data_IF_465540574970
#
_entry.id   IF_465540574970
#
_cell.length_a   1.000
_cell.length_b   1.000
_cell.length_c   1.000
_cell.angle_alpha   90.00
_cell.angle_beta   90.00
_cell.angle_gamma   90.00
#
_symmetry.space_group_name_H-M   'P 1'
#
loop_
_entity.id
_entity.type
_entity.pdbx_description
1 polymer ?
#
# COMPACT_ATOMS: atom_id res chain seq x y z
N UNK A 1 23.89 18.19 1.58
CA UNK A 1 23.36 17.84 -0.04
C UNK A 1 22.09 17.13 0.05
N UNK A 2 20.75 17.39 -0.10
CA UNK A 2 19.90 16.95 0.06
C UNK A 2 19.38 15.78 -0.38
N UNK A 3 18.75 14.80 0.11
CA UNK A 3 18.76 13.55 -0.63
C UNK A 3 17.60 13.62 -1.48
N UNK A 4 17.45 13.72 -2.73
CA UNK A 4 16.29 13.93 -3.40
C UNK A 4 15.05 12.79 -3.30
N UNK A 5 15.53 11.63 -2.95
CA UNK A 5 15.04 10.62 -2.84
C UNK A 5 13.60 10.86 -1.71
N UNK A 6 13.85 11.99 -1.15
CA UNK A 6 12.72 11.83 0.30
C UNK A 6 11.52 12.61 -0.19
N UNK A 7 11.25 13.50 -1.34
CA UNK A 7 10.09 14.11 -1.47
C UNK A 7 9.16 13.21 -1.66
N UNK A 8 7.97 12.70 -0.72
CA UNK A 8 6.75 11.83 -0.96
C UNK A 8 6.19 12.60 -2.48
N UNK A 9 6.25 13.88 -3.00
CA UNK A 9 5.78 14.43 -4.05
C UNK A 9 6.26 14.40 -4.88
N UNK A 10 7.90 14.44 -5.29
CA UNK A 10 8.57 14.63 -6.17
C UNK A 10 8.16 13.60 -6.78
N UNK A 11 8.08 13.81 -8.24
CA UNK A 11 8.13 13.02 -9.83
C UNK A 11 9.45 13.18 -10.19
N UNK A 12 10.12 11.73 -9.73
CA UNK A 12 11.72 11.57 -10.98
C UNK A 12 11.00 11.04 -11.75
N UNK A 13 11.10 12.31 -13.17
CA UNK A 13 11.26 11.48 -14.48
C UNK A 13 10.47 10.35 -14.95
N UNK A 14 9.09 10.43 -15.32
CA UNK A 14 8.68 9.40 -15.74
C UNK A 14 8.69 7.87 -15.61
N UNK A 15 9.70 7.62 -14.32
CA UNK A 15 10.01 6.62 -14.17
C UNK A 15 9.00 5.84 -13.16
N UNK A 16 8.22 4.40 -14.15
CA UNK A 16 7.07 4.24 -13.74
C UNK A 16 7.58 3.55 -12.11
N UNK A 17 8.55 2.58 -11.96
CA UNK A 17 9.33 2.09 -11.02
C UNK A 17 9.39 2.75 -9.40
N UNK A 18 9.70 4.33 -10.08
CA UNK A 18 9.92 5.29 -8.66
C UNK A 18 8.33 5.41 -8.38
N UNK A 19 7.25 5.41 -9.38
CA UNK A 19 5.84 5.91 -9.25
C UNK A 19 5.28 5.20 -8.26
N UNK A 20 5.51 3.37 -8.52
CA UNK A 20 4.75 2.97 -8.11
C UNK A 20 5.44 2.66 -6.61
N UNK A 21 6.96 3.11 -6.07
CA UNK A 21 7.39 2.89 -5.17
C UNK A 21 7.03 3.76 -4.47
N UNK A 22 6.82 4.99 -4.93
CA UNK A 22 6.26 6.35 -4.29
C UNK A 22 5.01 6.14 -3.78
N UNK A 23 4.04 5.65 -4.50
CA UNK A 23 2.40 5.11 -4.24
C UNK A 23 2.29 4.44 -3.54
N UNK A 24 3.03 3.39 -3.52
CA UNK A 24 2.99 2.21 -2.19
C UNK A 24 3.48 2.84 -0.52
N UNK A 25 4.45 3.40 -0.93
CA UNK A 25 5.05 4.19 0.47
C UNK A 25 4.13 4.89 0.91
N UNK A 26 3.40 5.65 0.17
CA UNK A 26 2.57 7.53 0.10
C UNK A 26 1.51 6.52 1.18
N UNK A 27 0.81 5.10 0.25
CA UNK A 27 -0.49 4.57 1.20
C UNK A 27 -0.16 4.01 2.29
N UNK A 28 0.72 3.41 2.77
CA UNK A 28 1.36 2.91 3.40
C UNK A 28 1.42 4.39 4.58
N UNK A 29 2.68 5.12 5.08
CA UNK A 29 2.48 6.43 5.41
C UNK A 29 1.13 6.67 5.96
N UNK A 30 0.61 6.89 4.95
CA UNK A 30 -0.98 7.79 4.88
C UNK A 30 -2.04 6.33 5.73
N UNK A 31 -1.82 4.88 5.90
CA UNK A 31 -2.80 3.88 6.99
C UNK A 31 -2.22 4.32 8.10
N UNK A 32 -0.57 4.40 8.22
CA UNK A 32 -0.09 4.36 9.89
C UNK A 32 -0.18 5.80 10.23
N UNK A 33 -0.72 6.72 9.99
CA UNK A 33 -0.69 8.24 10.62
C UNK A 33 -2.43 8.24 11.21
N UNK A 34 -3.01 7.64 10.04
CA UNK A 34 -4.90 7.42 10.85
C UNK A 34 -4.76 6.94 11.93
N UNK A 35 -5.84 7.20 13.08
CA UNK A 35 -6.34 6.86 13.90
C UNK A 35 -6.80 4.94 13.92
N UNK A 36 -6.72 4.83 14.96
CA UNK A 36 -7.00 3.06 14.89
C UNK A 36 -8.29 2.87 14.42
N UNK A 37 -9.24 3.54 14.86
CA UNK A 37 -10.73 3.20 14.35
C UNK A 37 -10.75 3.70 12.84
N UNK A 38 -10.18 4.74 12.09
CA UNK A 38 -10.17 4.72 10.75
C UNK A 38 -9.43 4.04 9.80
N UNK A 39 -7.99 3.69 10.58
CA UNK A 39 -7.50 2.54 9.79
C UNK A 39 -7.95 1.10 10.12
N UNK A 40 -8.60 0.57 10.58
CA UNK A 40 -9.54 -0.52 10.99
C UNK A 40 -10.28 -0.54 10.20
N UNK A 41 -11.30 0.52 9.73
CA UNK A 41 -12.39 0.18 8.98
C UNK A 41 -12.03 0.14 7.29
N UNK A 42 -10.57 1.16 7.25
CA UNK A 42 -10.32 0.93 5.42
C UNK A 42 -9.76 -0.35 5.81
N UNK A 43 -8.70 -1.00 6.21
CA UNK A 43 -8.40 -2.03 6.26
C UNK A 43 -9.18 -3.48 5.97
N UNK A 44 -10.14 -3.06 7.22
CA UNK A 44 -11.08 -4.11 7.34
C UNK A 44 -12.13 -4.34 5.42
N UNK A 45 -12.41 -2.58 5.02
CA UNK A 45 -13.41 -2.64 3.81
C UNK A 45 -12.17 -3.27 2.80
N UNK A 46 -10.92 -2.81 2.52
CA UNK A 46 -10.13 -3.32 1.54
C UNK A 46 -9.68 -5.01 1.76
N UNK A 47 -9.84 -5.55 2.79
CA UNK A 47 -9.76 -7.10 2.53
C UNK A 47 -10.89 -7.78 2.06
N UNK A 48 -12.14 -6.90 3.11
CA UNK A 48 -13.78 -7.86 2.27
C UNK A 48 -13.98 -7.46 0.99
N UNK A 49 -13.45 -6.69 0.40
CA UNK A 49 -13.43 -6.32 -0.95
C UNK A 49 -12.63 -7.02 -1.71
N UNK A 50 -11.07 -7.48 -1.36
CA UNK A 50 -9.94 -8.25 -1.86
C UNK A 50 -10.33 -9.57 -1.55
N UNK A 51 -11.48 -9.96 -1.25
CA UNK A 51 -11.25 -11.38 -1.00
C UNK A 51 -13.29 -11.69 -1.62
N UNK A 52 -13.92 -10.93 -2.03
CA UNK A 52 -15.31 -11.07 -1.96
C UNK A 52 -15.79 -11.87 -3.17
N UNK A 53 -14.76 -12.04 -4.22
CA UNK A 53 -15.46 -13.06 -5.09
C UNK A 53 -15.02 -14.73 -4.38
N UNK A 54 -14.53 -15.25 -3.44
CA UNK A 54 -14.56 -16.67 -2.66
C UNK A 54 -15.37 -17.11 -2.17
N UNK A 55 -16.14 -18.55 -2.30
CA UNK A 55 -16.89 -18.89 -1.66
C UNK A 55 -16.80 -19.76 0.14
N UNK A 56 -14.97 -19.37 0.60
CA UNK A 56 -14.48 -19.67 1.56
C UNK A 56 -14.18 -18.37 2.05
N UNK A 57 -14.45 -17.29 2.30
CA UNK A 57 -14.21 -16.23 2.87
C UNK A 57 -13.48 -15.98 3.84
N UNK A 58 -12.43 -15.77 4.09
CA UNK A 58 -11.55 -15.55 5.33
C UNK A 58 -12.20 -14.29 6.46
N UNK A 59 -12.05 -14.93 7.57
CA UNK A 59 -13.33 -13.76 8.60
C UNK A 59 -12.23 -13.29 9.28
N UNK A 60 -12.33 -11.94 7.88
CA UNK A 60 -11.67 -10.67 7.98
C UNK A 60 -12.36 -9.58 9.30
N UNK A 61 -13.54 -10.33 9.81
CA UNK A 61 -14.22 -9.17 10.56
C UNK A 61 -13.65 -9.55 12.29
N UNK A 62 -12.84 -10.94 12.11
CA UNK A 62 -12.00 -11.24 13.30
C UNK A 62 -10.42 -10.85 13.77
N UNK A 63 -10.28 -10.11 12.69
CA UNK A 63 -8.90 -9.11 12.62
C UNK A 63 -9.11 -7.65 13.38
N UNK A 64 -8.38 -7.20 14.57
CA UNK A 64 -8.34 -5.81 15.04
C UNK A 64 -6.96 -5.24 14.50
N UNK A 65 -7.43 -3.99 13.53
CA UNK A 65 -6.48 -3.05 12.96
C UNK A 65 -5.87 -1.74 13.51
N UNK A 66 -6.96 -1.51 14.79
CA UNK A 66 -6.69 -0.31 15.60
C UNK A 66 -5.18 -0.09 16.23
N UNK A 67 -4.18 -1.26 16.14
CA UNK A 67 -3.29 -1.40 16.90
C UNK A 67 -1.72 -1.68 15.34
N UNK A 68 -2.78 -1.90 14.40
CA UNK A 68 -1.57 -2.50 13.16
C UNK A 68 -0.21 -1.21 13.40
N UNK A 69 0.39 -2.60 13.15
CA UNK A 69 1.70 -1.75 12.67
C UNK A 69 2.11 -1.88 10.94
N UNK A 70 3.00 -0.64 10.59
CA UNK A 70 3.45 -0.98 9.17
C UNK A 70 4.89 -0.97 9.17
N UNK A 71 5.29 -1.24 7.69
CA UNK A 71 6.79 -1.80 7.26
C UNK A 71 6.60 -1.70 5.73
N UNK A 72 7.89 -0.66 5.26
CA UNK A 72 8.32 -1.41 3.83
C UNK A 72 9.13 -1.53 3.30
N UNK A 73 8.75 -2.56 2.74
CA UNK A 73 10.23 -3.47 1.80
C UNK A 73 10.50 -4.69 3.02
N UNK A 74 12.08 -4.98 3.33
CA UNK A 74 12.48 -4.93 4.37
C UNK A 74 13.04 -5.06 5.49
N UNK A 75 12.34 -3.87 5.88
CA UNK A 75 12.14 -3.40 7.25
C UNK A 75 11.03 -4.45 8.41
N UNK A 76 10.90 -4.98 8.41
CA UNK A 76 10.17 -6.30 8.65
C UNK A 76 11.36 -7.51 9.52
N UNK A 77 10.66 -7.63 10.87
CA UNK A 77 11.33 -8.90 11.52
C UNK A 77 10.85 -10.23 11.00
N UNK A 78 11.62 -10.58 10.24
CA UNK A 78 11.84 -12.46 9.08
C UNK A 78 11.11 -13.04 10.27
N UNK A 79 10.65 -13.02 11.42
CA UNK A 79 9.91 -14.05 12.14
C UNK A 79 8.77 -14.01 12.31
N UNK A 80 8.48 -12.46 12.21
CA UNK A 80 6.65 -11.97 11.96
C UNK A 80 5.52 -12.60 11.12
N UNK A 81 5.94 -12.54 9.51
CA UNK A 81 5.49 -13.44 8.72
C UNK A 81 5.52 -14.82 8.82
N UNK A 82 6.75 -15.60 9.43
CA UNK A 82 6.84 -17.03 9.75
C UNK A 82 6.02 -17.24 10.19
N UNK A 83 5.42 -16.61 11.54
CA UNK A 83 5.38 -17.13 12.69
C UNK A 83 3.64 -16.83 12.70
N UNK A 84 3.09 -15.28 12.16
CA UNK A 84 1.75 -14.98 12.22
C UNK A 84 1.18 -16.11 11.90
N UNK A 85 -0.27 -16.32 12.83
CA UNK A 85 -1.74 -17.03 12.79
C UNK A 85 -2.60 -16.51 11.41
N UNK A 86 -2.21 -15.58 10.95
CA UNK A 86 -3.21 -15.57 9.72
C UNK A 86 -2.05 -14.84 8.44
N UNK A 87 -1.65 -15.35 7.47
CA UNK A 87 -1.04 -14.40 6.59
C UNK A 87 -1.48 -14.75 5.57
N UNK A 88 -1.57 -12.99 5.22
CA UNK A 88 -2.55 -12.28 4.17
C UNK A 88 -1.64 -12.10 2.91
N UNK A 89 -1.71 -12.23 1.54
CA UNK A 89 -1.06 -11.57 0.29
C UNK A 89 -2.42 -10.72 -0.25
N UNK A 90 -1.90 -9.47 -0.13
CA UNK A 90 -3.20 -8.13 -0.80
C UNK A 90 -1.72 -7.93 -1.77
N UNK A 91 -2.97 -7.87 -3.29
CA UNK A 91 -2.29 -7.30 -4.48
C UNK A 91 -3.14 -6.15 -4.79
N UNK A 92 -2.35 -5.00 -5.04
CA UNK A 92 -3.38 -3.65 -5.28
C UNK A 92 -2.42 -3.15 -6.48
N UNK A 93 -3.20 -3.22 -7.72
CA UNK A 93 -2.66 -2.97 -9.45
C UNK A 93 -4.17 -2.31 -10.16
N UNK A 94 -3.65 -1.23 -10.94
CA UNK A 94 -4.34 -0.87 -12.07
C UNK A 94 -5.00 -1.62 -12.67
N UNK A 95 -4.87 -2.56 -12.99
CA UNK A 95 -5.27 -3.97 -13.88
C UNK A 95 -5.94 -5.14 -13.10
N UNK A 96 -6.79 -5.72 -12.80
CA UNK A 96 -7.49 -6.66 -11.88
C UNK A 96 -6.81 -8.11 -12.38
N UNK A 97 -5.88 -8.57 -10.99
CA UNK A 97 -5.02 -9.95 -11.23
C UNK A 97 -6.01 -11.15 -12.20
N UNK A 98 -5.56 -11.42 -13.51
CA UNK A 98 -6.57 -12.29 -14.33
C UNK A 98 -6.28 -13.83 -13.76
N UNK A 99 -7.66 -13.65 -13.30
CA UNK A 99 -7.83 -15.21 -12.47
C UNK A 99 -7.46 -16.06 -13.18
N UNK A 100 -7.16 -16.10 -14.71
CA UNK A 100 -6.32 -17.14 -15.92
C UNK A 100 -5.36 -17.53 -15.52
N UNK A 101 -4.39 -16.93 -14.74
CA UNK A 101 -2.83 -17.04 -14.61
C UNK A 101 -2.67 -18.10 -13.74
N UNK A 102 -4.40 -17.62 -12.57
CA UNK A 102 -3.75 -18.80 -11.67
C UNK A 102 -3.77 -20.13 -11.81
N UNK A 103 -4.57 -20.44 -13.06
CA UNK A 103 -4.70 -21.83 -13.63
C UNK A 103 -3.11 -22.39 -14.27
N UNK A 104 -2.55 -21.95 -14.70
CA UNK A 104 -1.23 -22.25 -15.43
C UNK A 104 -0.14 -22.75 -14.08
N UNK A 105 -0.78 -21.68 -12.66
CA UNK A 105 0.45 -22.52 -11.47
C UNK A 105 0.10 -23.51 -11.36
N UNK A 106 -1.19 -24.45 -11.62
CA UNK A 106 -1.23 -25.68 -11.24
C UNK A 106 -0.53 -26.77 -12.19
N UNK A 107 0.42 -26.54 -12.64
CA UNK A 107 0.99 -27.30 -13.77
C UNK A 107 2.79 -28.12 -13.69
N UNK A 108 2.82 -27.21 -12.16
CA UNK A 108 4.70 -26.73 -12.54
C UNK A 108 5.06 -26.85 -10.86
N UNK A 109 5.23 -28.40 -10.43
CA UNK A 109 5.06 -29.06 -8.98
C UNK A 109 7.05 -28.27 -9.03
N UNK A 110 7.34 -27.79 -8.80
CA UNK A 110 8.79 -27.20 -8.28
C UNK A 110 9.20 -28.01 -7.13
N UNK A 111 9.37 -28.92 -7.23
CA UNK A 111 9.84 -29.63 -5.75
C UNK A 111 11.12 -28.48 -5.58
N UNK A 112 11.44 -27.40 -4.69
CA UNK A 112 12.29 -26.63 -4.18
C UNK A 112 12.79 -27.56 -3.20
N UNK A 113 13.96 -28.44 -3.11
CA UNK A 113 14.60 -29.07 -2.32
C UNK A 113 15.49 -27.45 -1.17
N UNK A 114 14.56 -27.96 0.09
CA UNK A 114 15.41 -26.81 0.53
C UNK A 114 16.91 -26.52 1.08
N UNK A 115 17.58 -25.81 0.23
CA UNK A 115 19.19 -26.20 0.37
C UNK A 115 18.98 -24.12 1.63
N UNK A 116 19.46 -24.90 2.57
CA UNK A 116 19.96 -23.77 3.24
C UNK A 116 20.74 -22.79 2.81
N UNK A 117 20.27 -21.57 1.94
CA UNK A 117 21.34 -20.28 1.65
C UNK A 117 20.34 -19.22 1.44
N UNK A 118 19.86 -18.25 2.83
CA UNK A 118 19.89 -17.13 3.29
C UNK A 118 19.29 -15.87 2.10
N UNK A 119 19.34 -16.00 1.27
CA UNK A 119 18.92 -15.10 0.10
C UNK A 119 17.26 -15.26 0.00
N UNK A 120 16.37 -14.22 0.10
CA UNK A 120 14.86 -14.05 -0.50
C UNK A 120 15.24 -13.59 -1.92
N UNK A 121 14.70 -14.19 -2.88
CA UNK A 121 14.71 -13.66 -4.24
C UNK A 121 13.26 -12.40 -4.51
N UNK A 122 12.71 -12.35 -3.70
CA UNK A 122 11.79 -11.63 -3.75
C UNK A 122 11.56 -10.42 -2.47
N UNK A 123 11.71 -9.09 -2.67
CA UNK A 123 11.04 -8.42 -1.72
C UNK A 123 9.74 -7.17 -2.17
N UNK A 124 8.94 -7.88 -0.99
CA UNK A 124 7.48 -7.30 -1.24
C UNK A 124 7.57 -5.68 -0.78
N UNK A 125 6.50 -5.15 -1.16
CA UNK A 125 6.52 -3.33 -1.37
C UNK A 125 6.52 -3.24 0.39
N UNK A 126 5.62 -3.70 0.55
CA UNK A 126 4.66 -3.44 2.38
C UNK A 126 4.86 -4.44 2.99
N UNK A 127 4.30 -3.92 4.56
CA UNK A 127 3.21 -5.21 5.22
C UNK A 127 2.42 -4.43 6.19
N UNK A 128 1.62 -4.95 6.52
CA UNK A 128 0.81 -4.36 7.61
C UNK A 128 0.59 -6.13 8.33
N UNK A 129 0.89 -5.39 9.95
CA UNK A 129 0.68 -6.69 10.95
C UNK A 129 0.28 -6.14 12.18
N UNK A 130 0.05 -7.14 13.50
CA UNK A 130 0.37 -7.15 14.88
C UNK A 130 1.14 -7.27 15.75
N UNK A 131 1.73 -7.35 16.48
CA UNK A 131 2.58 -7.18 17.62
C UNK A 131 2.95 -8.76 18.09
N UNK A 132 1.07 -9.30 18.50
CA UNK A 132 0.43 -10.29 18.93
C UNK A 132 0.68 -11.60 17.72
N UNK A 133 1.57 -10.98 16.37
CA UNK A 133 1.68 -11.96 15.59
C UNK A 133 0.03 -12.81 15.19
N UNK A 134 -0.43 -11.85 15.16
CA UNK A 134 -2.25 -12.76 15.09
C UNK A 134 -2.53 -12.86 13.20
N UNK A 135 -1.82 -11.47 12.85
CA UNK A 135 -1.83 -11.77 11.35
C UNK A 135 -0.86 -11.10 11.21
N UNK A 136 -0.59 -11.08 9.41
CA UNK A 136 0.68 -10.58 8.72
C UNK A 136 0.09 -10.87 7.09
N UNK A 137 -0.01 -8.93 6.54
CA UNK A 137 -0.37 -9.20 5.58
C UNK A 137 1.03 -8.65 4.90
N UNK A 138 0.76 -9.16 3.44
CA UNK A 138 2.03 -9.03 2.41
C UNK A 138 1.32 -8.20 1.18
N UNK A 139 1.82 -6.78 1.24
CA UNK A 139 1.52 -6.12 0.23
C UNK A 139 2.25 -5.73 -1.04
N UNK A 140 1.91 -6.11 -2.08
CA UNK A 140 2.50 -6.07 -3.38
C UNK A 140 1.31 -5.31 -4.23
N UNK A 141 2.15 -4.01 -4.74
CA UNK A 141 1.63 -3.05 -5.71
C UNK A 141 2.21 -2.87 -7.46
N UNK A 142 1.00 -2.33 -7.87
CA UNK A 142 1.89 -1.96 -9.37
C UNK A 142 1.17 -0.81 -9.81
N UNK A 143 1.12 -0.21 -10.82
CA UNK A 143 0.68 1.12 -11.30
C UNK A 143 0.83 0.98 -12.88
N UNK A 144 -0.06 1.23 -13.53
CA UNK A 144 0.36 1.64 -15.28
C UNK A 144 -0.01 0.59 -15.27
N UNK A 145 0.76 0.14 -16.42
CA UNK A 145 0.53 -1.11 -17.71
C UNK A 145 1.57 -2.31 -17.52
N UNK A 146 2.21 -2.02 -16.01
CA UNK A 146 2.48 -3.21 -15.32
C UNK A 146 2.12 -4.17 -14.60
N UNK A 147 1.89 -5.67 -15.46
CA UNK A 147 1.17 -6.41 -15.10
C UNK A 147 2.02 -7.62 -13.57
N UNK A 148 1.06 -7.29 -12.45
CA UNK A 148 1.29 -8.03 -11.42
C UNK A 148 2.18 -9.39 -11.90
N UNK A 149 3.23 -9.88 -11.50
CA UNK A 149 4.23 -10.87 -12.04
C UNK A 149 3.62 -12.35 -11.10
N UNK A 150 3.54 -13.28 -11.34
CA UNK A 150 3.08 -14.10 -10.53
C UNK A 150 4.22 -15.23 -10.10
N UNK A 151 5.52 -15.17 -11.15
CA UNK A 151 6.54 -15.64 -10.09
C UNK A 151 7.20 -14.76 -9.27
N UNK A 152 6.56 -12.99 -9.10
CA UNK A 152 6.92 -12.43 -7.62
C UNK A 152 6.22 -13.27 -6.63
N UNK A 153 4.66 -13.51 -6.93
CA UNK A 153 4.05 -13.60 -6.19
C UNK A 153 4.33 -14.69 -5.29
N UNK A 154 4.77 -15.70 -6.15
CA UNK A 154 5.12 -17.75 -5.92
C UNK A 154 6.57 -17.32 -4.74
N UNK A 155 7.23 -16.22 -5.48
CA UNK A 155 8.32 -15.99 -4.68
C UNK A 155 7.99 -15.03 -3.29
N UNK A 156 6.85 -14.26 -3.44
CA UNK A 156 6.43 -13.83 -1.54
C UNK A 156 5.66 -15.18 -1.48
N UNK A 157 5.10 -15.90 -1.52
CA UNK A 157 4.70 -16.65 -0.64
C UNK A 157 5.56 -17.53 -0.25
N UNK A 158 6.78 -18.14 -0.88
CA UNK A 158 7.52 -19.27 -0.25
C UNK A 158 8.48 -18.83 0.54
N UNK A 159 9.00 -17.76 -0.04
CA UNK A 159 10.25 -16.96 1.25
C UNK A 159 9.58 -16.32 2.03
N UNK A 160 8.32 -15.93 2.25
CA UNK A 160 7.93 -15.39 3.55
C UNK A 160 7.45 -15.76 4.11
N UNK A 161 6.18 -16.51 3.28
CA UNK A 161 4.84 -17.64 4.18
C UNK A 161 5.29 -18.83 4.72
N UNK A 162 6.66 -19.08 3.94
CA UNK A 162 6.78 -20.87 3.76
C UNK A 162 5.91 -21.22 3.28
N UNK A 163 4.80 -20.55 2.46
CA UNK A 163 3.56 -21.44 1.70
C UNK A 163 3.73 -21.59 0.28
N UNK A 164 3.10 -22.31 -0.61
CA UNK A 164 2.81 -21.90 -1.55
C UNK A 164 1.68 -21.13 -2.26
N UNK A 165 1.93 -20.15 -3.16
CA UNK A 165 0.48 -19.22 -3.91
C UNK A 165 -0.75 -19.92 -3.72
N UNK A 166 -0.25 -20.86 -4.68
CA UNK A 166 -2.09 -21.99 -4.57
C UNK A 166 -2.41 -22.36 -3.22
N UNK A 167 -1.51 -22.50 -2.18
CA UNK A 167 -2.21 -22.81 -1.07
C UNK A 167 -2.83 -21.59 -0.41
N UNK A 168 -2.29 -20.48 -0.42
CA UNK A 168 -2.78 -19.19 -0.15
C UNK A 168 -3.82 -18.58 -0.60
N UNK A 169 -4.14 -19.19 -2.04
CA UNK A 169 -5.30 -18.74 -2.94
C UNK A 169 -6.60 -20.21 -2.38
N UNK A 170 -6.22 -21.36 -2.28
CA UNK A 170 -7.05 -22.36 -1.91
C UNK A 170 -7.53 -22.13 -0.39
N UNK A 171 -6.66 -21.15 0.56
CA UNK A 171 -6.99 -20.56 1.77
C UNK A 171 -7.99 -19.31 1.69
N UNK A 172 -7.99 -18.94 0.50
CA UNK A 172 -8.83 -17.61 0.18
C UNK A 172 -8.09 -16.23 1.10
N UNK A 173 -6.61 -16.88 1.45
CA UNK A 173 -5.43 -15.91 2.22
C UNK A 173 -4.78 -14.31 0.63
N UNK A 174 -5.08 -14.94 -0.83
CA UNK A 174 -4.66 -14.27 -1.53
C UNK A 174 -5.60 -12.98 -2.42
N UNK A 175 -5.69 -11.90 -1.77
CA UNK A 175 -6.81 -10.97 -2.10
C UNK A 175 -5.87 -10.19 -3.11
N UNK A 176 -7.07 -9.98 -4.32
CA UNK A 176 -6.24 -8.41 -5.84
C UNK A 176 -7.44 -7.60 -5.52
N UNK A 177 -7.07 -6.30 -5.18
CA UNK A 177 -7.82 -5.07 -5.39
C UNK A 177 -7.39 -4.30 -6.50
N UNK A 178 -8.10 -3.25 -7.30
CA UNK A 178 -7.57 -2.36 -7.64
C UNK A 178 -7.47 -0.97 -7.28
N UNK A 179 -6.51 0.07 -7.71
CA UNK A 179 -6.67 1.23 -6.75
C UNK A 179 -7.88 1.89 -7.20
N UNK A 180 -8.74 1.77 -8.03
CA UNK A 180 -9.94 2.23 -8.17
C UNK A 180 -10.51 2.16 -7.21
N UNK A 181 -10.93 0.54 -6.52
CA UNK A 181 -11.50 0.08 -5.48
C UNK A 181 -10.84 0.59 -4.07
N UNK A 182 -9.45 0.83 -4.08
CA UNK A 182 -9.06 1.59 -2.68
C UNK A 182 -9.87 3.05 -3.09
N UNK A 183 -9.62 3.51 -4.01
CA UNK A 183 -10.68 5.13 -4.28
C UNK A 183 -12.07 5.12 -3.45
N UNK A 184 -12.85 4.09 -3.99
CA UNK A 184 -14.41 3.95 -3.90
C UNK A 184 -14.14 3.77 -1.99
N UNK A 185 -13.33 2.70 -1.59
CA UNK A 185 -13.68 2.83 -0.26
C UNK A 185 -13.22 3.53 0.59
N UNK A 186 -12.00 4.58 0.19
CA UNK A 186 -11.37 5.94 0.81
C UNK A 186 -12.82 6.80 0.91
N UNK A 187 -13.53 7.15 -0.16
CA UNK A 187 -14.83 7.94 -0.42
C UNK A 187 -15.52 7.46 0.24
N UNK A 188 -16.02 6.07 0.62
CA UNK A 188 -17.18 5.37 1.51
C UNK A 188 -16.67 5.76 3.22
N UNK A 189 -15.69 6.37 3.68
CA UNK A 189 -15.22 6.23 5.26
C UNK A 189 -15.07 7.40 5.56
N UNK A 190 -15.65 8.83 5.38
CA UNK A 190 -16.21 9.98 5.59
C UNK A 190 -17.17 10.12 6.67
N UNK A 191 -18.12 8.73 7.07
CA UNK A 191 -19.33 9.30 7.73
C UNK A 191 -18.74 8.98 9.43
N UNK A 192 -17.48 8.66 9.97
CA UNK A 192 -17.18 8.27 10.83
C UNK A 192 -15.77 9.80 11.51
N UNK A 193 -15.48 10.33 10.41
CA UNK A 193 -13.64 10.52 10.08
C UNK A 193 -14.06 12.10 10.61
N UNK A 194 -12.45 12.65 11.68
CA UNK A 194 -12.45 13.73 11.90
C UNK A 194 -12.07 14.71 10.43
N UNK A 195 -12.15 16.27 11.26
CA UNK A 195 -11.85 16.98 9.82
C UNK A 195 -10.24 16.73 9.66
N UNK A 196 -9.54 16.40 10.29
CA UNK A 196 -7.88 16.61 10.21
C UNK A 196 -7.53 15.14 9.10
N UNK A 197 -7.85 14.18 10.07
CA UNK A 197 -8.08 13.04 8.90
C UNK A 197 -9.17 12.49 7.54
N UNK A 198 -10.22 13.54 7.55
CA UNK A 198 -10.84 13.49 6.40
C UNK A 198 -10.01 14.00 5.45
N UNK A 199 -9.14 15.39 5.49
CA UNK A 199 -8.39 16.04 4.71
C UNK A 199 -6.59 15.12 4.19
N UNK A 200 -6.73 13.92 5.05
CA UNK A 200 -5.55 13.45 4.78
C UNK A 200 -6.16 12.70 4.08
N UNK A 201 -7.29 11.72 3.70
CA UNK A 201 -7.64 11.18 3.11
C UNK A 201 -8.26 11.71 1.64
N UNK A 202 -8.64 12.87 1.50
CA UNK A 202 -8.91 13.89 0.09
C UNK A 202 -7.79 13.67 -0.30
N UNK A 203 -6.23 14.17 0.42
CA UNK A 203 -5.30 14.67 -0.38
C UNK A 203 -4.76 12.88 -0.97
N UNK A 204 -4.90 12.19 -0.13
CA UNK A 204 -4.28 10.70 -0.62
C UNK A 204 -5.35 9.98 -1.88
N UNK A 205 -6.53 10.22 -1.45
CA UNK A 205 -7.58 10.31 -3.17
C UNK A 205 -6.74 11.03 -3.86
N UNK A 206 -6.31 12.30 -3.84
CA UNK A 206 -6.21 12.84 -5.55
C UNK A 206 -4.73 12.41 -5.92
N UNK A 207 -3.59 12.30 -4.78
CA UNK A 207 -2.83 11.96 -5.06
C UNK A 207 -2.87 9.92 -5.84
N UNK A 208 -3.35 9.22 -5.08
CA UNK A 208 -4.09 8.24 -5.33
C UNK A 208 -4.64 8.42 -7.31
N UNK A 209 -5.33 9.47 -7.27
CA UNK A 209 -5.98 10.03 -8.43
C UNK A 209 -5.09 10.15 -9.55
N UNK A 210 -3.95 11.25 -9.44
CA UNK A 210 -3.43 11.81 -10.36
C UNK A 210 -2.06 11.21 -10.09
N UNK A 211 -1.52 9.50 -9.64
CA UNK A 211 -0.40 8.81 -9.99
C UNK A 211 -1.09 7.63 -10.37
N UNK A 212 -1.93 6.85 -9.83
CA UNK A 212 -2.81 5.68 -10.45
C UNK A 212 -3.02 5.28 -11.62
N UNK A 213 -3.80 7.03 -11.96
CA UNK A 213 -4.01 6.76 -13.17
C UNK A 213 -4.20 8.26 -14.17
N UNK A 214 -2.88 8.81 -14.08
CA UNK A 214 -2.33 9.86 -15.26
C UNK A 214 -1.40 9.44 -15.98
N UNK A 215 -0.88 8.20 -15.52
CA UNK A 215 -0.15 7.43 -16.61
C UNK A 215 -1.18 6.54 -17.43
N UNK A 216 -2.16 6.61 -17.68
CA UNK A 216 -2.92 6.47 -19.04
C UNK A 216 -2.79 7.26 -21.07
N UNK A 217 -2.05 6.92 -21.45
CA UNK A 217 -2.07 6.93 -23.09
C UNK A 217 -2.52 8.42 -23.18
N UNK A 218 -1.81 9.31 -23.36
CA UNK A 218 -2.72 10.56 -24.06
C UNK A 218 -2.67 11.99 -24.09
N UNK A 219 -1.47 12.20 -22.86
CA UNK A 219 -0.75 13.29 -22.01
C UNK A 219 0.69 13.42 -22.77
N UNK A 220 0.75 14.38 -23.41
CA UNK A 220 2.27 14.49 -23.64
C UNK A 220 2.71 15.56 -22.32
N UNK A 221 3.64 14.97 -21.51
CA UNK A 221 4.27 15.78 -20.52
C UNK A 221 5.40 16.68 -20.96
N UNK A 222 5.62 16.44 -22.46
CA UNK A 222 7.12 16.95 -22.75
C UNK A 222 6.41 18.56 -23.43
N UNK A 223 4.97 18.59 -23.29
CA UNK A 223 4.20 20.36 -24.00
C UNK A 223 3.80 20.96 -22.46
N UNK A 224 3.85 20.09 -21.01
CA UNK A 224 4.26 20.48 -19.97
C UNK A 224 5.68 21.56 -19.31
N UNK A 225 5.81 22.72 -19.61
CA UNK A 225 7.11 23.34 -19.52
C UNK A 225 7.27 23.25 -18.00
N UNK A 226 6.24 22.64 -17.19
CA UNK A 226 6.86 22.99 -15.76
C UNK A 226 5.71 21.46 -15.13
N UNK A 227 5.58 20.46 -14.21
CA UNK A 227 4.55 20.45 -13.58
C UNK A 227 3.42 20.97 -13.06
N UNK A 228 2.23 20.56 -12.75
CA UNK A 228 1.05 21.59 -12.43
C UNK A 228 1.55 22.13 -10.90
N UNK A 229 1.26 23.16 -10.47
CA UNK A 229 1.68 23.17 -9.40
C UNK A 229 0.48 22.65 -8.92
N UNK A 230 0.46 21.31 -7.60
CA UNK A 230 -0.11 21.11 -6.61
C UNK A 230 -1.23 22.71 -6.09
N UNK A 231 -1.57 23.32 -6.64
CA UNK A 231 -2.57 24.26 -5.96
C UNK A 231 -3.49 23.50 -5.45
N UNK A 232 -3.27 23.64 -3.76
CA UNK A 232 -4.31 23.45 -2.49
C UNK A 232 -5.37 24.66 -2.89
N UNK A 233 -6.12 24.19 -3.66
CA UNK A 233 -6.96 24.97 -4.34
C UNK A 233 -8.45 24.04 -4.02
N UNK A 234 -8.96 23.94 -3.07
CA UNK A 234 -10.53 23.97 -2.51
C UNK A 234 -10.85 25.64 -2.00
N UNK A 235 -11.65 25.68 -3.07
CA UNK A 235 -12.36 27.39 -2.96
C UNK A 235 -12.87 27.11 -1.47
N UNK A 236 -13.01 26.14 -0.75
CA UNK A 236 -13.75 26.08 0.68
C UNK A 236 -12.71 26.68 1.51
N UNK A 237 -11.47 26.05 1.63
CA UNK A 237 -10.90 26.31 2.38
C UNK A 237 -10.66 28.03 2.77
N UNK A 238 -11.43 28.71 3.92
CA UNK A 238 -11.21 30.16 4.43
C UNK A 238 -9.92 29.72 5.68
N UNK A 239 -8.67 30.44 5.16
CA UNK A 239 -7.50 30.95 5.99
C UNK A 239 -7.07 31.01 7.31
N UNK A 240 -8.11 30.23 8.42
CA UNK A 240 -7.88 30.32 9.36
C UNK A 240 -7.49 28.88 10.19
N UNK A 241 -7.10 27.91 9.84
CA UNK A 241 -7.26 26.77 10.73
C UNK A 241 -5.43 26.24 10.54
N UNK A 242 -4.56 26.51 11.08
CA UNK A 242 -3.32 26.10 11.29
C UNK A 242 -3.26 24.35 12.46
N UNK A 243 -3.08 24.19 11.72
CA UNK A 243 -2.87 22.72 12.18
C UNK A 243 -2.54 22.09 13.81
N UNK A 244 -3.26 21.49 14.72
CA UNK A 244 -2.42 21.26 15.68
C UNK A 244 -2.55 19.58 15.06
N UNK A 245 -1.76 18.88 14.49
CA UNK A 245 -0.86 17.81 14.45
C UNK A 245 -0.27 17.39 15.42
N UNK A 246 -0.36 16.44 16.13
CA UNK A 246 0.65 16.09 17.27
C UNK A 246 1.37 14.78 16.75
N UNK A 247 3.12 15.08 16.84
CA UNK A 247 3.54 14.46 15.89
C UNK A 247 4.34 13.59 16.81
N UNK A 248 4.51 13.72 17.72
CA UNK A 248 5.09 13.24 18.93
C UNK A 248 4.40 11.71 19.35
N UNK A 249 3.72 10.95 18.70
CA UNK A 249 4.09 9.44 18.64
C UNK A 249 4.50 8.88 17.75
N UNK A 250 4.76 9.30 16.86
CA UNK A 250 5.63 8.87 15.81
C UNK A 250 7.47 8.31 16.60
N UNK A 251 7.20 6.94 16.41
CA UNK A 251 8.86 6.63 17.10
C UNK A 251 9.56 7.62 15.66
N UNK A 252 11.00 7.58 16.75
CA UNK A 252 11.68 8.35 15.83
C UNK A 252 12.24 7.88 14.16
N UNK A 253 11.13 8.59 13.11
CA UNK A 253 11.51 7.94 12.33
C UNK A 253 13.08 8.25 11.59
N UNK A 254 13.10 6.67 10.50
CA UNK A 254 14.47 6.62 10.44
C UNK A 254 14.75 8.06 9.13
N UNK A 255 15.45 8.68 9.99
CA UNK A 255 16.16 10.13 9.36
C UNK A 255 15.06 10.69 8.20
N UNK A 256 13.68 10.89 9.11
CA UNK A 256 12.58 11.20 7.63
C UNK A 256 12.49 13.43 8.78
N UNK A 257 13.49 14.09 8.37
CA UNK A 257 13.12 15.66 8.37
C UNK A 257 11.83 16.13 7.93
N UNK A 258 10.51 16.09 7.86
CA UNK A 258 9.66 16.55 7.34
C UNK A 258 9.78 18.10 8.10
N UNK A 259 10.56 19.13 6.63
CA UNK A 259 10.74 20.52 7.30
C UNK A 259 10.02 21.15 6.28
N UNK A 260 8.81 21.42 7.75
CA UNK A 260 7.76 22.80 7.66
C UNK A 260 8.12 23.92 7.23
N UNK A 261 8.40 24.41 5.90
CA UNK A 261 8.90 25.54 5.12
C UNK A 261 7.38 26.45 5.80
N UNK A 262 7.49 27.15 6.40
CA UNK A 262 6.81 28.47 7.24
C UNK A 262 6.98 29.42 5.93
N UNK A 263 5.73 29.75 5.27
CA UNK A 263 5.65 30.94 4.20
C UNK A 263 6.53 32.39 4.49
N UNK A 264 6.84 32.70 5.86
CA UNK A 264 7.74 34.04 6.87
C UNK A 264 8.74 33.77 6.54
N UNK A 265 9.90 33.73 5.71
CA UNK A 265 11.66 34.23 6.02
C UNK A 265 11.95 33.78 4.37
N UNK A 266 11.60 35.54 4.46
CA UNK A 266 12.83 35.94 3.36
C UNK A 266 14.88 36.06 3.40
#
# INVERSE_FOLDING_TARGET
MVDRHLNLFYTYNRDTELIENNLTRAFIVFLSILSGEVRHNILTRLLKRAHKTTKNAINIESLDFREARFALQSNIDRYIPKNSSRKLLLTISTEPLDPSFTIAATGTEATAEIENDSYFTSVPDAWVYDDAQTYCILIEAKVGSYPLDIGQLQAHAVDWFGSSLQNLIACDSLGSITWIEVLEILRNTFSYVDSSEERLIVHMMEFISYYGYQLFDGIDFGDLCMPPDLIIGNPLLRKSDALNLNFHHLESPPDFLLMYCSPDSQ
#
